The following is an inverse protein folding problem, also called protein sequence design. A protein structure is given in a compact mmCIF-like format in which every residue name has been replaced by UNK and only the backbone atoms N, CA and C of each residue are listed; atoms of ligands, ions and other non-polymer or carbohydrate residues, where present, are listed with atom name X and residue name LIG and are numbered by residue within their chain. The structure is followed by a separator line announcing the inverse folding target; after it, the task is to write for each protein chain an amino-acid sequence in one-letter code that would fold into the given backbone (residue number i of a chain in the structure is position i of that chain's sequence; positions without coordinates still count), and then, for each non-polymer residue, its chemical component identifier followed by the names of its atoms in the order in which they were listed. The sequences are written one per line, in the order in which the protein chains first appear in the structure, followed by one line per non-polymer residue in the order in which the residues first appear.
data_IF_479289560368
#
_entry.id   IF_479289560368
#
_cell.length_a   1.000
_cell.length_b   1.000
_cell.length_c   1.000
_cell.angle_alpha   90.00
_cell.angle_beta   90.00
_cell.angle_gamma   90.00
#
_symmetry.space_group_name_H-M   'P 1'
#
loop_
_entity.id
_entity.type
_entity.pdbx_description
1 polymer ?
#
# COMPACT_ATOMS: atom_id res chain seq x y z
N UNK A 1 0.09 0.79 9.27
CA UNK A 1 -0.81 1.15 8.41
C UNK A 1 -1.83 1.55 7.97
N UNK A 2 -1.84 0.36 9.16
CA UNK A 2 -3.96 0.42 9.41
C UNK A 2 -4.46 1.11 10.16
N UNK A 3 -3.86 2.48 11.24
CA UNK A 3 -4.42 3.41 11.74
C UNK A 3 -4.64 4.35 11.41
N UNK A 4 -3.66 5.00 10.07
CA UNK A 4 -4.27 5.87 9.48
C UNK A 4 -5.55 6.33 8.19
N UNK A 5 -6.05 4.91 8.10
CA UNK A 5 -7.18 4.43 7.55
C UNK A 5 -8.53 4.34 8.17
N UNK A 6 -8.91 3.68 9.75
CA UNK A 6 -9.48 3.37 10.52
C UNK A 6 -10.02 4.64 10.45
N UNK A 7 -9.86 5.62 10.85
CA UNK A 7 -9.88 7.30 11.19
C UNK A 7 -10.85 7.64 10.72
N UNK A 8 -10.82 7.11 9.00
CA UNK A 8 -11.30 7.99 7.86
C UNK A 8 -12.77 7.83 7.95
N UNK A 9 -13.43 9.14 8.09
CA UNK A 9 -14.99 8.88 7.93
C UNK A 9 -14.84 8.35 6.28
N UNK A 10 -16.41 7.54 6.13
CA UNK A 10 -16.18 6.50 4.96
C UNK A 10 -15.67 5.46 5.14
N UNK A 11 -14.61 4.81 5.83
CA UNK A 11 -13.78 3.81 5.63
C UNK A 11 -14.80 3.03 6.84
N UNK A 12 -15.07 1.69 6.45
CA UNK A 12 -15.83 0.75 7.22
C UNK A 12 -14.67 -0.38 8.04
N UNK A 13 -13.91 -0.97 7.67
CA UNK A 13 -12.92 -1.92 7.90
C UNK A 13 -11.76 -1.57 7.45
N UNK A 14 -10.63 -1.86 8.02
CA UNK A 14 -9.72 -1.87 7.22
C UNK A 14 -8.82 -3.44 8.31
N UNK A 15 -8.36 -4.48 7.25
CA UNK A 15 -8.11 -5.64 7.75
C UNK A 15 -6.63 -6.07 7.39
N UNK A 16 -5.59 -6.37 8.45
CA UNK A 16 -4.41 -6.42 8.34
C UNK A 16 -4.47 -7.38 7.50
N UNK A 17 -3.36 -8.10 6.61
CA UNK A 17 -2.87 -9.70 6.21
C UNK A 17 -1.84 -9.31 5.19
N UNK A 18 -1.47 -10.27 4.45
CA UNK A 18 -0.36 -11.01 3.54
C UNK A 18 -0.78 -11.10 1.86
N UNK A 19 -0.62 -10.79 1.35
CA UNK A 19 -0.53 -10.82 -0.16
C UNK A 19 0.50 -10.54 -1.52
N UNK A 20 0.68 -10.64 -2.80
CA UNK A 20 2.02 -10.54 -3.66
C UNK A 20 2.55 -11.46 -3.48
N UNK A 21 2.54 -12.47 -2.57
CA UNK A 21 3.28 -14.26 -2.99
C UNK A 21 2.89 -15.23 -3.09
N UNK A 22 3.20 -15.73 -3.57
CA UNK A 22 2.59 -17.79 -4.26
C UNK A 22 2.20 -18.65 -3.36
N UNK A 23 2.39 -18.02 -1.89
CA UNK A 23 1.87 -19.19 -0.86
C UNK A 23 0.56 -18.94 -0.30
N UNK A 24 -0.42 -20.25 -0.99
CA UNK A 24 -1.43 -20.07 -0.52
C UNK A 24 -1.32 -20.14 1.50
N UNK A 25 -2.52 -19.44 2.07
CA UNK A 25 -2.63 -18.98 3.03
C UNK A 25 -1.19 -18.95 3.92
N UNK A 26 -0.42 -18.25 3.98
CA UNK A 26 0.50 -17.82 4.60
C UNK A 26 0.51 -17.45 6.01
N UNK A 27 1.38 -18.39 6.94
CA UNK A 27 1.67 -17.39 8.46
C UNK A 27 2.45 -16.72 8.78
N UNK A 28 2.31 -15.81 9.56
CA UNK A 28 3.26 -14.74 10.20
C UNK A 28 4.89 -14.90 10.39
N UNK A 29 4.89 -15.92 10.82
CA UNK A 29 6.16 -17.05 10.98
C UNK A 29 6.93 -17.03 9.34
N UNK A 30 5.98 -17.19 8.65
CA UNK A 30 6.72 -17.55 6.98
C UNK A 30 6.86 -16.36 6.01
N UNK A 31 6.13 -15.60 6.65
CA UNK A 31 5.92 -14.07 5.83
C UNK A 31 7.13 -13.91 6.43
N UNK A 32 7.55 -13.26 7.27
CA UNK A 32 8.73 -12.81 8.46
C UNK A 32 10.11 -13.51 7.85
N UNK A 33 10.05 -14.59 7.55
CA UNK A 33 11.21 -15.25 7.24
C UNK A 33 11.43 -14.88 5.32
N UNK A 34 10.72 -13.90 4.88
CA UNK A 34 10.89 -13.60 3.23
C UNK A 34 10.65 -14.87 2.77
N UNK A 35 10.47 -15.90 2.50
CA UNK A 35 10.31 -16.90 1.87
C UNK A 35 8.94 -17.07 0.83
N UNK A 36 7.77 -16.11 1.00
CA UNK A 36 7.13 -16.75 0.67
C UNK A 36 6.47 -15.15 -0.56
N UNK A 37 6.93 -14.66 -0.91
CA UNK A 37 7.27 -13.49 -2.04
C UNK A 37 5.89 -12.50 -1.74
N UNK A 38 5.28 -12.30 0.12
CA UNK A 38 4.00 -11.77 0.38
C UNK A 38 4.80 -10.77 1.30
N UNK A 39 4.11 -9.38 1.10
CA UNK A 39 3.96 -8.43 1.70
C UNK A 39 3.26 -7.97 2.36
N UNK A 40 3.35 -7.06 3.52
CA UNK A 40 2.27 -7.04 4.56
C UNK A 40 1.42 -5.84 4.03
N UNK A 41 -0.10 -6.09 4.15
CA UNK A 41 -0.75 -5.15 3.33
C UNK A 41 -2.10 -5.06 4.40
N UNK A 42 -2.90 -3.87 3.88
CA UNK A 42 -3.97 -3.77 4.73
C UNK A 42 -5.36 -3.81 3.70
N UNK A 43 -6.22 -4.09 3.75
CA UNK A 43 -7.53 -4.21 2.73
C UNK A 43 -8.45 -3.25 3.13
N UNK A 44 -8.49 -1.98 2.70
CA UNK A 44 -9.59 -1.20 3.11
C UNK A 44 -10.94 -0.80 2.51
N UNK A 45 -11.88 -1.69 3.32
CA UNK A 45 -13.21 -1.32 2.66
C UNK A 45 -14.18 0.01 3.31
N UNK A 46 -14.44 0.57 2.18
CA UNK A 46 -15.01 1.88 1.97
C UNK A 46 -16.37 2.30 1.66
N UNK A 47 -16.60 3.31 2.02
CA UNK A 47 -17.68 3.46 1.10
C UNK A 47 -17.94 4.79 -0.15
N UNK A 48 -17.76 4.70 -1.70
CA UNK A 48 -17.69 5.51 -2.17
C UNK A 48 -18.32 6.55 -2.21
N UNK A 49 -19.27 6.75 -1.80
CA UNK A 49 -20.06 7.96 -1.71
C UNK A 49 -19.63 8.87 -0.40
N UNK A 50 -18.84 8.42 0.36
CA UNK A 50 -18.34 9.10 1.41
C UNK A 50 -16.92 9.86 1.41
N UNK A 51 -16.10 8.76 0.97
CA UNK A 51 -14.44 8.41 0.78
C UNK A 51 -14.29 8.23 -0.91
N UNK A 52 -13.08 8.72 -1.37
CA UNK A 52 -12.72 8.59 -3.25
C UNK A 52 -11.81 7.25 -2.98
N UNK A 53 -11.63 6.80 -3.41
CA UNK A 53 -9.87 5.63 -3.99
C UNK A 53 -8.94 6.25 -3.82
N UNK A 54 -8.95 7.93 -4.77
CA UNK A 54 -7.83 8.93 -4.71
C UNK A 54 -7.61 9.36 -3.04
N UNK A 55 -8.56 10.11 -2.03
CA UNK A 55 -8.15 10.41 -1.24
C UNK A 55 -7.41 9.57 -0.36
N UNK A 56 -7.99 8.08 -0.30
CA UNK A 56 -6.95 6.42 -0.20
C UNK A 56 -5.70 6.93 -0.52
N UNK A 57 -5.74 6.97 -1.58
CA UNK A 57 -4.34 7.16 -2.22
C UNK A 57 -3.33 8.02 -1.28
N UNK A 58 -3.66 9.15 -1.71
CA UNK A 58 -3.20 10.48 -0.51
C UNK A 58 -2.93 10.24 0.42
N UNK A 59 -3.52 9.26 1.43
CA UNK A 59 -3.21 9.18 3.18
C UNK A 59 -2.24 8.04 2.60
N UNK A 60 -1.99 7.09 1.76
CA UNK A 60 -1.08 5.89 1.89
C UNK A 60 0.33 6.46 1.11
N UNK A 61 0.67 7.27 0.30
CA UNK A 61 2.14 7.96 0.19
C UNK A 61 2.06 9.25 0.85
N UNK A 62 1.55 9.49 2.36
CA UNK A 62 2.12 10.06 2.94
C UNK A 62 2.48 8.71 4.29
N UNK A 63 2.65 7.74 4.28
CA UNK A 63 2.54 7.00 5.09
C UNK A 63 4.00 6.57 5.50
N UNK A 64 4.95 6.70 4.73
CA UNK A 64 6.38 6.33 4.03
C UNK A 64 6.81 6.75 3.46
N UNK A 65 7.87 6.32 3.01
CA UNK A 65 8.95 6.80 1.80
C UNK A 65 8.93 6.12 1.14
N UNK A 66 8.46 6.47 -0.55
CA UNK A 66 8.20 6.05 -1.47
C UNK A 66 9.05 5.79 -2.76
N UNK A 67 9.85 6.40 -1.94
CA UNK A 67 11.20 5.73 -2.67
C UNK A 67 12.46 4.58 -1.85
N UNK A 68 12.01 4.25 -1.21
CA UNK A 68 12.87 3.13 -0.65
C UNK A 68 12.20 1.73 -1.00
N UNK A 69 13.23 1.33 -1.56
CA UNK A 69 12.92 -0.14 -2.21
C UNK A 69 13.34 -1.06 -1.33
N UNK A 70 13.71 -0.91 -0.26
CA UNK A 70 14.11 -2.33 0.84
C UNK A 70 13.41 -2.39 2.03
N UNK A 71 12.54 -1.74 2.20
CA UNK A 71 11.70 -1.60 3.27
C UNK A 71 11.33 -0.64 3.58
N UNK A 72 10.77 -0.30 4.87
CA UNK A 72 9.73 1.00 5.10
C UNK A 72 10.31 1.37 6.67
N UNK A 73 10.73 2.59 6.70
CA UNK A 73 11.32 3.06 8.20
C UNK A 73 12.67 2.04 8.36
N UNK A 74 12.75 1.49 9.57
CA UNK A 74 13.24 1.12 10.32
C UNK A 74 13.07 -0.75 9.83
N UNK A 75 11.75 -1.26 9.21
CA UNK A 75 11.87 -3.18 8.83
C UNK A 75 12.07 -2.77 7.30
N UNK A 76 12.95 -3.99 7.28
CA UNK A 76 13.63 -4.33 6.44
C UNK A 76 13.21 -5.22 5.47
N UNK A 77 13.50 -5.63 4.49
CA UNK A 77 13.28 -6.56 3.27
C UNK A 77 12.08 -6.82 3.02
N UNK A 78 11.62 -7.73 1.67
CA UNK A 78 10.59 -7.79 0.73
C UNK A 78 9.22 -7.46 0.99
N UNK A 79 9.00 -8.12 2.05
CA UNK A 79 7.70 -8.25 3.26
C UNK A 79 7.38 -6.84 3.91
N UNK A 80 7.96 -5.96 3.48
CA UNK A 80 7.61 -4.62 4.22
C UNK A 80 7.56 -3.44 2.94
N UNK A 81 8.34 -4.16 1.47
CA UNK A 81 7.84 -3.35 0.27
C UNK A 81 6.32 -2.55 0.00
N UNK A 82 6.96 -1.56 -0.20
CA UNK A 82 5.51 -0.45 -0.59
C UNK A 82 5.07 -1.29 -1.54
N UNK A 83 3.61 -1.26 -1.93
CA UNK A 83 2.67 -2.05 -3.11
C UNK A 83 1.18 -1.76 -3.07
N UNK A 84 0.40 -1.22 -4.45
CA UNK A 84 -0.49 -0.72 -4.10
C UNK A 84 -1.29 -2.11 -5.25
N UNK A 85 -2.20 -2.56 -4.06
CA UNK A 85 -3.06 -3.50 -4.85
C UNK A 85 -4.42 -3.18 -5.37
N UNK A 86 -4.93 -3.15 -6.26
CA UNK A 86 -6.17 -3.13 -7.18
C UNK A 86 -6.70 -4.13 -7.22
N UNK A 87 -8.77 -3.58 -7.02
CA UNK A 87 -9.26 -4.53 -7.43
C UNK A 87 -9.85 -4.75 -8.81
N UNK A 88 -9.47 -3.63 -9.82
CA UNK A 88 -10.55 -3.35 -10.96
C UNK A 88 -9.26 -2.56 -11.83
N UNK A 89 -9.76 -2.24 -13.25
CA UNK A 89 -8.85 -1.54 -13.72
C UNK A 89 -8.86 0.34 -13.87
N UNK A 90 -10.18 0.83 -13.05
CA UNK A 90 -10.67 1.67 -12.43
C UNK A 90 -9.64 1.98 -11.54
N UNK A 91 -9.35 1.52 -10.28
CA UNK A 91 -8.52 1.47 -9.55
C UNK A 91 -7.22 1.26 -9.73
N UNK A 92 -6.34 0.92 -10.74
CA UNK A 92 -5.23 0.98 -11.35
C UNK A 92 -4.52 1.99 -12.02
N UNK A 93 -5.85 2.43 -13.18
CA UNK A 93 -5.68 4.13 -13.63
C UNK A 93 -5.30 5.32 -12.46
N UNK A 94 -6.20 4.61 -11.50
CA UNK A 94 -6.48 5.97 -10.04
C UNK A 94 -5.03 5.83 -9.99
N UNK A 95 -4.51 5.03 -9.43
CA UNK A 95 -3.16 4.35 -8.53
C UNK A 95 -1.76 5.09 -9.38
N UNK A 96 -1.65 4.84 -10.39
CA UNK A 96 -0.70 5.28 -11.66
C UNK A 96 -0.87 6.56 -11.88
N UNK A 97 -1.95 7.02 -11.88
CA UNK A 97 -2.41 8.63 -12.03
C UNK A 97 -1.69 8.85 -10.65
N UNK A 98 -1.95 8.41 -9.48
CA UNK A 98 -1.65 9.11 -8.37
C UNK A 98 -0.13 8.74 -8.37
N UNK A 99 0.58 7.75 -8.25
CA UNK A 99 2.39 7.67 -7.66
C UNK A 99 2.42 8.95 -9.38
N UNK A 100 2.18 9.16 -10.65
CA UNK A 100 2.72 10.37 -11.67
C UNK A 100 2.77 11.44 -11.30
N UNK A 101 1.16 11.96 -10.39
CA UNK A 101 1.39 12.84 -9.83
C UNK A 101 2.02 13.39 -8.84
N UNK A 102 2.37 12.16 -7.98
CA UNK A 102 3.74 12.62 -6.59
C UNK A 102 4.89 12.48 -7.37
N UNK A 103 5.58 11.99 -8.31
CA UNK A 103 6.39 12.08 -9.38
C UNK A 103 6.68 13.57 -9.84
N UNK A 104 5.90 13.74 -10.50
CA UNK A 104 5.63 15.46 -11.09
C UNK A 104 5.54 16.70 -10.16
N UNK A 105 4.91 16.03 -8.92
CA UNK A 105 5.19 17.34 -7.33
C UNK A 105 6.90 17.56 -7.18
N UNK A 106 7.59 17.33 -7.66
CA UNK A 106 9.01 17.33 -6.86
C UNK A 106 9.45 17.09 -5.52
N UNK A 107 8.33 16.72 -4.72
CA UNK A 107 8.64 16.32 -3.40
C UNK A 107 9.63 15.37 -3.11
N UNK A 108 10.17 14.44 -3.82
CA UNK A 108 11.35 13.39 -3.64
C UNK A 108 12.12 13.75 -4.71
N UNK A 109 13.81 13.29 -4.43
CA UNK A 109 14.45 13.63 -5.13
C UNK A 109 15.06 12.90 -6.00
N UNK A 110 14.28 11.17 -5.21
CA UNK A 110 14.51 9.99 -5.91
C UNK A 110 13.44 9.45 -6.96
N UNK A 111 13.32 8.45 -7.79
CA UNK A 111 12.09 7.61 -8.34
C UNK A 111 10.91 7.08 -7.19
N UNK A 112 9.92 6.73 -7.55
CA UNK A 112 8.75 6.37 -6.70
C UNK A 112 9.12 4.63 -7.09
N UNK A 113 9.16 3.74 -6.27
CA UNK A 113 9.79 2.60 -6.30
C UNK A 113 8.60 1.39 -6.39
N UNK A 114 7.37 2.53 -6.01
CA UNK A 114 6.01 1.66 -5.57
C UNK A 114 5.31 1.06 -7.07
N UNK A 115 5.15 -0.63 -7.08
CA UNK A 115 4.34 -1.23 -8.15
C UNK A 115 2.87 -1.04 -7.82
#
# INVERSE_FOLDING_TARGET
MEAPFEKLRGVKAVISGYTGGDKENPTYKEVSRGTTGHVEAVQVIYDPETITYRKLLDVYWRQFDPTDAGGSFYDRGHQYTSAIFYHNEEQKKLAEASKKALEESGRFDKPIVTP
#
